data_IF_488764863063
#
_entry.id   IF_488764863063
#
_cell.length_a   1.000
_cell.length_b   1.000
_cell.length_c   1.000
_cell.angle_alpha   90.00
_cell.angle_beta   90.00
_cell.angle_gamma   90.00
#
_symmetry.space_group_name_H-M   'P 1'
#
loop_
_entity.id
_entity.type
_entity.pdbx_description
1 polymer ?
#
# COMPACT_ATOMS: atom_id res chain seq x y z
N UNK A 1 23.80 14.04 -17.60
CA UNK A 1 22.70 14.54 -17.04
C UNK A 1 21.63 13.79 -17.94
N UNK A 2 20.47 13.30 -17.30
CA UNK A 2 19.75 12.80 -18.51
C UNK A 2 18.67 13.34 -18.25
N UNK A 3 18.02 13.78 -19.92
CA UNK A 3 16.49 14.48 -19.98
C UNK A 3 15.55 14.09 -19.99
N UNK A 4 14.65 14.62 -19.54
CA UNK A 4 12.71 13.95 -20.13
C UNK A 4 12.24 15.15 -20.31
N UNK A 5 10.89 14.92 -20.92
CA UNK A 5 9.69 15.62 -21.07
C UNK A 5 9.01 15.75 -19.68
N UNK A 6 8.99 15.07 -19.21
CA UNK A 6 7.81 14.58 -17.76
C UNK A 6 8.92 14.05 -16.37
N UNK A 7 9.30 14.11 -15.76
CA UNK A 7 9.32 13.43 -14.45
C UNK A 7 8.70 13.12 -13.44
N UNK A 8 8.16 12.13 -12.91
CA UNK A 8 6.75 11.89 -11.80
C UNK A 8 7.23 11.40 -10.59
N UNK A 9 7.59 12.33 -9.74
CA UNK A 9 7.79 11.48 -8.32
C UNK A 9 7.03 10.81 -7.64
N UNK A 10 7.15 9.63 -7.58
CA UNK A 10 6.23 8.74 -6.81
C UNK A 10 5.40 7.80 -7.84
N UNK A 11 5.40 6.32 -7.48
CA UNK A 11 4.82 5.22 -8.40
C UNK A 11 3.91 5.24 -7.60
N UNK A 12 2.79 5.65 -6.75
CA UNK A 12 1.77 5.66 -6.19
C UNK A 12 0.23 5.46 -7.41
N UNK A 13 -0.83 5.20 -7.33
CA UNK A 13 -1.84 5.19 -8.53
C UNK A 13 -1.83 6.53 -9.26
N UNK A 14 -2.00 7.58 -8.40
CA UNK A 14 -1.61 9.35 -8.81
C UNK A 14 -0.27 9.24 -9.77
N UNK A 15 0.68 8.44 -9.45
CA UNK A 15 1.99 8.92 -10.17
C UNK A 15 1.98 7.60 -11.13
N UNK A 16 1.52 6.53 -11.19
CA UNK A 16 2.10 5.78 -12.31
C UNK A 16 1.07 5.63 -13.18
N UNK A 17 -0.16 6.09 -13.34
CA UNK A 17 -1.35 6.82 -13.78
C UNK A 17 -0.80 7.92 -15.03
N UNK A 18 -0.20 9.02 -14.04
CA UNK A 18 -0.05 10.24 -14.78
C UNK A 18 1.06 9.57 -15.86
N UNK A 19 1.88 9.07 -15.56
CA UNK A 19 3.65 8.28 -16.29
C UNK A 19 3.35 7.51 -17.26
N UNK A 20 2.14 7.24 -17.06
CA UNK A 20 1.51 5.94 -18.37
C UNK A 20 0.34 6.74 -19.18
N UNK A 21 0.15 7.91 -18.77
CA UNK A 21 -0.66 8.97 -19.50
C UNK A 21 0.23 9.35 -20.20
N UNK A 22 1.17 9.98 -19.63
CA UNK A 22 1.83 10.59 -20.52
C UNK A 22 2.78 9.87 -21.41
N UNK A 23 3.47 8.76 -21.63
CA UNK A 23 4.12 8.35 -21.98
C UNK A 23 3.85 7.90 -23.48
N UNK A 24 1.95 7.18 -23.31
CA UNK A 24 1.16 7.04 -24.42
C UNK A 24 0.62 7.94 -25.22
N UNK A 25 1.23 9.50 -24.66
CA UNK A 25 0.84 10.84 -25.38
C UNK A 25 2.50 11.28 -25.99
N UNK A 26 3.10 10.12 -26.34
CA UNK A 26 4.44 10.08 -27.04
C UNK A 26 5.69 11.09 -26.53
N UNK A 27 5.39 11.45 -25.05
CA UNK A 27 6.43 12.42 -23.96
C UNK A 27 7.54 11.08 -23.44
N UNK A 28 8.45 11.89 -22.76
CA UNK A 28 9.70 11.08 -22.52
C UNK A 28 9.58 10.78 -21.47
N UNK A 29 9.60 9.85 -20.35
CA UNK A 29 8.72 9.89 -19.06
C UNK A 29 10.08 9.26 -18.61
N UNK A 30 10.52 9.91 -16.99
CA UNK A 30 10.74 9.08 -15.97
C UNK A 30 9.77 9.30 -14.76
N UNK A 31 9.72 8.08 -13.75
CA UNK A 31 8.91 7.52 -12.78
C UNK A 31 9.67 7.43 -11.93
N UNK A 32 10.14 8.14 -10.72
CA UNK A 32 11.12 8.20 -9.59
C UNK A 32 10.50 7.49 -8.49
N UNK A 33 10.66 6.42 -8.11
CA UNK A 33 10.20 5.85 -6.87
C UNK A 33 11.26 5.28 -5.82
N UNK A 34 11.12 5.57 -5.04
CA UNK A 34 11.96 5.65 -3.83
C UNK A 34 11.97 4.27 -2.98
N UNK A 35 11.02 3.50 -3.23
CA UNK A 35 10.67 1.90 -2.92
C UNK A 35 11.44 0.73 -3.88
N UNK A 36 11.41 0.13 -3.80
CA UNK A 36 11.92 -0.74 -4.37
C UNK A 36 10.80 -1.51 -5.45
N UNK A 37 9.66 -1.16 -5.11
CA UNK A 37 8.65 -1.76 -6.17
C UNK A 37 7.35 -0.59 -5.95
N UNK A 38 6.54 -0.86 -7.62
CA UNK A 38 6.01 0.54 -8.08
C UNK A 38 4.68 0.15 -7.25
N UNK A 39 3.31 1.20 -7.25
CA UNK A 39 2.14 0.83 -6.78
C UNK A 39 2.25 1.38 -5.60
N UNK A 40 2.77 2.31 -5.26
CA UNK A 40 3.30 3.49 -3.76
C UNK A 40 2.46 2.58 -2.85
N UNK A 41 1.96 3.35 -1.75
CA UNK A 41 0.82 3.24 -0.44
C UNK A 41 -0.23 2.16 -0.60
N UNK A 42 -0.80 2.69 -2.18
CA UNK A 42 -2.33 1.74 -2.47
C UNK A 42 -2.14 0.38 -2.47
N UNK A 43 -0.98 -0.20 -3.30
CA UNK A 43 -0.58 -1.20 -3.94
C UNK A 43 0.31 -2.21 -2.94
N UNK A 44 0.93 -1.48 -1.99
CA UNK A 44 1.87 -2.36 -1.19
C UNK A 44 1.28 -2.81 -0.03
N UNK A 45 0.68 -1.85 0.73
CA UNK A 45 0.69 -1.39 2.16
C UNK A 45 -0.56 -1.08 2.58
N UNK A 46 -1.71 -0.61 1.59
CA UNK A 46 -2.93 0.33 1.62
C UNK A 46 -4.06 -0.50 1.11
N UNK A 47 -4.78 -0.45 0.14
CA UNK A 47 -6.35 -0.87 -0.81
C UNK A 47 -6.00 -1.87 -1.36
N UNK A 48 -4.86 -2.75 -1.22
CA UNK A 48 -5.08 -3.63 -1.83
C UNK A 48 -4.85 -5.27 -1.08
N UNK A 49 -3.85 -5.02 0.09
CA UNK A 49 -3.65 -5.80 0.81
C UNK A 49 -4.96 -5.38 1.86
N UNK A 50 -5.99 -4.44 2.57
CA UNK A 50 -6.49 -4.53 3.00
C UNK A 50 -7.68 -4.87 2.67
N UNK A 51 -8.24 -4.88 1.14
CA UNK A 51 -9.17 -5.49 0.64
C UNK A 51 -9.01 -6.99 0.23
N UNK A 52 -7.93 -7.63 0.35
CA UNK A 52 -7.28 -9.37 0.24
C UNK A 52 -8.17 -9.60 1.20
N UNK A 53 -7.71 -8.77 2.39
CA UNK A 53 -7.66 -9.29 3.92
C UNK A 53 -9.52 -9.17 4.44
N UNK A 54 -9.97 -7.95 4.32
CA UNK A 54 -11.26 -7.68 4.40
C UNK A 54 -12.27 -8.80 3.66
N UNK A 55 -12.02 -9.44 2.25
CA UNK A 55 -12.57 -10.43 1.76
C UNK A 55 -11.88 -11.69 2.50
N UNK A 56 -11.36 -12.00 2.70
CA UNK A 56 -10.92 -13.16 3.43
C UNK A 56 -11.75 -13.64 4.69
N UNK A 57 -11.65 -12.68 5.86
CA UNK A 57 -11.89 -12.52 6.50
C UNK A 57 -13.69 -12.50 6.81
N UNK A 58 -14.40 -11.91 5.64
CA UNK A 58 -15.65 -12.12 5.29
C UNK A 58 -16.26 -13.27 5.22
N UNK A 59 -15.18 -14.09 4.15
CA UNK A 59 -16.08 -15.28 3.90
C UNK A 59 -15.43 -16.12 5.24
N UNK A 60 -14.47 -16.10 5.92
CA UNK A 60 -14.50 -16.72 7.38
C UNK A 60 -15.77 -16.55 8.26
N UNK A 61 -16.04 -15.18 8.32
CA UNK A 61 -17.30 -14.84 9.72
C UNK A 61 -18.37 -15.52 8.51
N UNK A 62 -18.70 -15.43 7.30
CA UNK A 62 -19.96 -16.05 6.45
C UNK A 62 -19.91 -17.24 6.95
N UNK A 63 -19.20 -18.04 6.80
CA UNK A 63 -18.68 -19.56 6.85
C UNK A 63 -19.03 -20.11 8.87
N UNK A 64 -18.61 -19.19 9.56
CA UNK A 64 -18.95 -19.65 10.88
C UNK A 64 -20.32 -19.16 11.27
N UNK A 65 -20.73 -17.71 10.96
CA UNK A 65 -22.12 -17.52 11.51
C UNK A 65 -23.45 -16.97 10.55
N UNK A 66 -23.27 -17.32 9.07
CA UNK A 66 -24.22 -17.00 8.24
C UNK A 66 -24.50 -18.16 7.61
N UNK A 67 -23.78 -19.20 7.13
CA UNK A 67 -23.95 -20.29 6.31
C UNK A 67 -25.12 -21.33 6.99
N UNK A 68 -25.49 -21.37 7.97
CA UNK A 68 -26.48 -22.50 8.37
C UNK A 68 -28.21 -21.67 8.23
N UNK A 69 -28.13 -20.39 8.02
CA UNK A 69 -29.47 -19.26 7.92
C UNK A 69 -29.61 -19.56 6.22
N UNK A 70 -28.28 -20.14 5.52
CA UNK A 70 -28.42 -20.24 4.03
C UNK A 70 -28.99 -21.89 3.80
N UNK A 71 -28.98 -23.02 4.51
CA UNK A 71 -29.71 -24.35 5.08
C UNK A 71 -28.11 -25.14 4.69
N UNK A 72 -27.27 -24.49 4.94
CA UNK A 72 -25.54 -24.93 4.01
C UNK A 72 -25.05 -25.46 5.68
N UNK A 73 -24.54 -26.30 5.85
CA UNK A 73 -24.26 -26.97 6.92
C UNK A 73 -22.59 -27.22 7.00
N UNK A 74 -21.81 -26.65 7.43
CA UNK A 74 -20.25 -26.66 7.63
C UNK A 74 -20.23 -28.04 8.63
N UNK A 75 -18.62 -28.03 8.55
CA UNK A 75 -18.49 -28.68 10.01
C UNK A 75 -17.05 -27.90 10.92
N UNK A 76 -16.17 -28.20 10.75
CA UNK A 76 -15.38 -27.52 11.97
C UNK A 76 -14.76 -26.09 11.18
N UNK A 77 -15.21 -25.02 11.02
CA UNK A 77 -14.60 -23.84 10.43
C UNK A 77 -13.00 -23.16 11.16
N UNK A 78 -11.75 -23.12 10.66
CA UNK A 78 -11.17 -22.77 11.22
C UNK A 78 -10.08 -22.08 10.51
N UNK A 79 -8.84 -21.35 11.26
CA UNK A 79 -7.90 -20.11 10.46
C UNK A 79 -6.77 -20.92 10.31
N UNK A 80 -6.11 -21.04 8.89
CA UNK A 80 -4.91 -21.05 9.01
C UNK A 80 -4.58 -19.54 8.03
N UNK A 81 -4.01 -18.31 9.62
CA UNK A 81 -3.64 -17.09 9.02
C UNK A 81 -2.47 -16.96 8.03
N UNK A 82 -1.66 -17.86 8.75
CA UNK A 82 -0.13 -17.91 7.92
C UNK A 82 -0.72 -18.04 5.90
N UNK A 83 -1.46 -18.83 5.82
CA UNK A 83 -2.00 -19.13 4.20
C UNK A 83 -2.85 -17.85 4.19
N UNK A 84 -3.97 -17.16 4.62
CA UNK A 84 -4.38 -15.90 4.57
C UNK A 84 -3.87 -15.00 4.25
N UNK A 85 -2.41 -15.14 4.92
CA UNK A 85 -1.34 -14.13 4.95
C UNK A 85 -0.83 -14.03 3.38
N UNK A 86 -0.11 -15.30 3.18
CA UNK A 86 0.00 -15.73 1.96
C UNK A 86 -0.93 -15.40 0.82
N UNK A 87 -2.05 -15.75 0.31
CA UNK A 87 -2.74 -15.07 -0.17
C UNK A 87 -2.73 -13.60 -0.53
N UNK A 88 -2.79 -12.41 0.14
CA UNK A 88 -2.96 -11.24 0.39
C UNK A 88 -1.50 -11.01 -0.50
N UNK A 89 0.16 -11.19 0.51
CA UNK A 89 1.04 -11.26 -0.42
C UNK A 89 1.35 -11.63 -1.92
N UNK A 90 0.39 -12.72 -2.06
CA UNK A 90 0.75 -12.87 -3.79
C UNK A 90 -0.26 -12.02 -4.87
N UNK A 91 -1.53 -11.62 -3.92
CA UNK A 91 -2.47 -10.74 -4.83
C UNK A 91 -1.65 -9.27 -4.87
N UNK A 92 -0.70 -8.75 -4.38
CA UNK A 92 0.21 -8.00 -4.11
C UNK A 92 0.92 -7.84 -4.86
N UNK A 93 1.81 -9.01 -4.76
CA UNK A 93 3.04 -9.52 -5.70
C UNK A 93 2.34 -9.23 -7.12
N UNK A 94 1.14 -9.72 -7.68
CA UNK A 94 0.85 -10.00 -8.66
C UNK A 94 0.83 -8.56 -9.75
N UNK A 95 0.01 -7.59 -9.07
CA UNK A 95 -0.62 -6.40 -8.73
C UNK A 95 0.71 -5.58 -9.19
N UNK A 96 1.43 -5.36 -8.31
CA UNK A 96 2.76 -4.43 -8.29
C UNK A 96 3.54 -5.26 -9.74
N UNK A 97 3.83 -6.16 -9.58
CA UNK A 97 4.15 -7.24 -11.25
C UNK A 97 4.05 -6.17 -12.47
N UNK A 98 2.17 -6.47 -12.86
CA UNK A 98 1.40 -5.70 -13.36
C UNK A 98 1.84 -4.50 -13.43
N UNK A 99 2.29 -3.49 -12.67
CA UNK A 99 2.53 -2.16 -13.24
C UNK A 99 3.57 -1.97 -13.64
N UNK A 100 4.62 -2.71 -12.95
CA UNK A 100 6.07 -3.07 -13.10
C UNK A 100 6.21 -3.44 -15.08
N UNK A 101 5.24 -4.18 -15.60
CA UNK A 101 5.10 -4.93 -16.73
C UNK A 101 4.69 -4.02 -17.89
N UNK A 102 3.59 -3.15 -17.14
CA UNK A 102 3.02 -1.96 -18.09
C UNK A 102 3.80 -0.97 -18.01
N UNK A 103 4.86 -0.70 -17.25
CA UNK A 103 5.77 1.24 -17.15
C UNK A 103 6.98 0.23 -18.14
N UNK A 104 7.44 -0.65 -18.42
CA UNK A 104 8.27 -1.10 -19.38
C UNK A 104 7.42 -1.11 -20.83
N UNK A 105 6.15 -1.93 -20.68
CA UNK A 105 5.75 -1.95 -22.16
C UNK A 105 5.54 -0.47 -22.84
N UNK A 106 5.46 0.59 -21.89
CA UNK A 106 4.95 2.15 -22.21
C UNK A 106 6.47 2.74 -22.37
N UNK A 107 7.69 1.77 -22.51
CA UNK A 107 8.61 2.57 -22.14
C UNK A 107 8.94 4.05 -21.24
N UNK A 108 8.31 3.51 -20.24
CA UNK A 108 8.83 4.29 -19.06
C UNK A 108 9.62 4.28 -18.14
N UNK A 109 10.27 5.25 -17.72
CA UNK A 109 12.10 5.63 -17.53
C UNK A 109 11.92 5.14 -16.04
N UNK A 110 11.90 3.91 -14.79
CA UNK A 110 11.74 4.11 -14.01
C UNK A 110 13.06 4.18 -13.09
N UNK A 111 13.08 5.45 -11.95
CA UNK A 111 14.73 5.54 -11.56
C UNK A 111 13.86 5.05 -9.93
N UNK A 112 14.68 4.31 -9.75
CA UNK A 112 14.86 3.97 -8.06
C UNK A 112 15.81 5.06 -7.50
N UNK A 113 14.79 5.73 -6.27
CA UNK A 113 16.10 6.58 -5.63
C UNK A 113 14.52 7.64 -4.59
N UNK A 114 15.55 8.34 -3.95
CA UNK A 114 14.29 9.11 -3.60
C UNK A 114 15.10 10.17 -4.28
N UNK A 115 14.10 11.11 -4.54
CA UNK A 115 13.86 12.67 -5.38
C UNK A 115 14.41 13.66 -4.30
N UNK A 116 15.54 14.86 -4.86
CA UNK A 116 15.24 16.20 -3.93
C UNK A 116 15.29 17.34 -5.29
N UNK A 117 14.72 18.38 -5.23
CA UNK A 117 14.82 19.18 -6.48
C UNK A 117 16.58 20.13 -5.84
N UNK A 118 17.16 20.47 -7.00
CA UNK A 118 18.57 21.41 -7.06
C UNK A 118 17.92 21.45 -8.13
N UNK A 119 17.12 22.02 -8.71
CA UNK A 119 16.77 23.23 -9.29
C UNK A 119 15.27 23.08 -10.05
N UNK A 120 14.86 24.21 -10.41
CA UNK A 120 13.25 24.33 -10.78
C UNK A 120 13.16 23.58 -11.61
N UNK A 121 13.70 22.54 -12.45
CA UNK A 121 13.69 21.60 -13.19
C UNK A 121 14.77 20.25 -13.35
N UNK A 122 15.28 20.56 -11.88
CA UNK A 122 16.52 19.94 -11.75
C UNK A 122 16.27 18.76 -10.32
N UNK A 123 16.80 17.87 -10.85
CA UNK A 123 16.72 16.62 -9.41
C UNK A 123 17.94 15.79 -9.30
N UNK A 124 18.01 15.74 -8.35
CA UNK A 124 19.14 14.44 -7.92
C UNK A 124 17.93 13.43 -7.16
N UNK A 125 18.50 12.39 -7.68
CA UNK A 125 17.41 11.00 -7.63
C UNK A 125 18.75 9.92 -6.90
N UNK A 126 18.85 10.20 -5.42
CA UNK A 126 19.80 9.08 -3.88
C UNK A 126 19.47 7.73 -4.15
N UNK A 127 19.73 6.30 -4.68
CA UNK A 127 19.99 5.10 -4.33
C UNK A 127 20.46 4.79 -3.21
N UNK A 128 19.04 3.44 -2.97
CA UNK A 128 19.54 2.83 -1.49
C UNK A 128 20.94 2.44 -1.72
N UNK A 129 21.96 2.12 -2.28
CA UNK A 129 22.90 2.54 -2.49
C UNK A 129 24.20 3.92 -2.02
N UNK A 130 23.44 4.91 -1.61
CA UNK A 130 24.16 6.09 -2.13
C UNK A 130 24.62 7.02 -2.93
N UNK A 131 24.45 6.08 -4.01
CA UNK A 131 24.68 7.02 -5.44
C UNK A 131 23.61 7.74 -6.07
N UNK A 132 24.20 8.83 -6.42
CA UNK A 132 23.05 9.89 -6.94
C UNK A 132 23.42 10.53 -8.19
N UNK A 133 22.15 10.25 -9.20
CA UNK A 133 21.96 10.59 -10.38
C UNK A 133 21.18 12.25 -10.47
N UNK A 134 21.54 12.67 -11.36
CA UNK A 134 21.01 13.91 -11.92
C UNK A 134 20.03 14.17 -13.22
N UNK A 135 18.59 14.39 -12.94
CA UNK A 135 17.69 14.08 -13.40
C UNK A 135 17.24 15.79 -13.82
N UNK A 136 16.70 16.08 -15.24
CA UNK A 136 16.01 17.33 -15.92
C UNK A 136 14.94 16.84 -16.86
N UNK A 137 13.96 17.78 -16.32
CA UNK A 137 13.04 17.44 -17.31
C UNK A 137 12.38 19.28 -17.43
N UNK A 138 11.54 18.87 -18.46
CA UNK A 138 10.69 20.15 -18.97
C UNK A 138 9.63 20.45 -17.87
N UNK A 139 8.94 19.47 -17.48
CA UNK A 139 7.88 19.23 -16.29
C UNK A 139 8.26 18.50 -15.12
N UNK A 140 7.64 18.88 -14.03
CA UNK A 140 7.71 17.58 -12.82
C UNK A 140 6.34 17.71 -11.64
N UNK A 141 5.76 16.15 -11.89
CA UNK A 141 4.47 16.43 -11.12
C UNK A 141 5.32 15.11 -9.65
N UNK A 142 4.62 15.93 -8.63
CA UNK A 142 4.86 15.69 -7.39
C UNK A 142 3.36 14.66 -7.14
N UNK A 143 3.90 13.31 -7.05
CA UNK A 143 2.77 12.12 -6.57
C UNK A 143 3.62 11.53 -5.07
N UNK A 144 3.95 12.33 -4.27
CA UNK A 144 4.79 11.76 -3.27
C UNK A 144 4.00 10.88 -2.32
N UNK A 145 2.59 11.12 -2.19
CA UNK A 145 1.20 10.42 -1.54
C UNK A 145 1.32 10.64 -0.24
N UNK A 146 1.09 9.82 1.20
CA UNK A 146 1.10 10.15 1.73
C UNK A 146 1.63 9.47 3.22
N UNK A 147 1.45 9.26 4.24
CA UNK A 147 2.63 8.13 5.36
C UNK A 147 1.02 8.53 6.23
N UNK A 148 1.06 7.56 7.79
CA UNK A 148 0.55 7.23 8.49
C UNK A 148 0.99 8.56 9.65
N UNK A 149 0.18 9.21 10.00
CA UNK A 149 0.30 10.05 11.43
C UNK A 149 1.03 9.40 12.16
N UNK A 150 1.59 9.93 13.11
CA UNK A 150 2.23 9.62 14.60
C UNK A 150 1.99 10.87 15.39
N UNK A 151 1.26 10.35 16.39
CA UNK A 151 0.89 10.63 17.66
C UNK A 151 2.49 11.34 18.20
N UNK A 152 2.47 12.60 18.85
CA UNK A 152 3.65 12.89 19.68
C UNK A 152 4.32 12.13 20.72
N UNK A 153 2.46 11.36 21.52
CA UNK A 153 2.50 10.85 22.52
C UNK A 153 1.95 9.44 22.60
N UNK A 154 1.86 9.19 21.27
CA UNK A 154 1.42 7.28 21.21
C UNK A 154 2.58 7.41 19.44
N UNK A 155 4.17 7.04 19.66
CA UNK A 155 4.87 7.06 18.80
C UNK A 155 5.16 5.40 18.47
N UNK A 156 4.82 4.76 16.83
CA UNK A 156 5.07 3.30 16.36
C UNK A 156 6.00 3.07 16.90
N UNK A 157 5.90 1.44 17.74
CA UNK A 157 7.10 0.56 17.95
C UNK A 157 7.18 -0.50 17.41
N UNK A 158 6.09 -0.82 16.14
CA UNK A 158 6.27 -2.01 15.16
C UNK A 158 5.20 -3.13 16.23
N UNK A 159 5.20 -3.00 17.29
CA UNK A 159 4.60 -4.17 18.49
C UNK A 159 3.51 -4.11 19.08
N UNK A 160 3.52 -2.93 19.70
CA UNK A 160 2.50 -2.73 21.04
C UNK A 160 1.38 -1.45 20.09
N UNK A 161 2.65 -0.71 19.61
CA UNK A 161 1.32 0.81 18.90
C UNK A 161 2.27 0.61 17.17
N UNK A 162 1.46 0.30 16.83
CA UNK A 162 1.46 -0.49 15.71
C UNK A 162 0.83 0.98 14.24
N UNK A 163 1.13 0.57 13.07
CA UNK A 163 0.37 1.26 11.76
C UNK A 163 -0.75 0.85 11.17
N UNK A 164 -1.14 1.09 10.16
CA UNK A 164 -2.08 0.63 9.19
C UNK A 164 -0.80 -0.52 8.54
N UNK A 165 0.25 -0.10 8.46
CA UNK A 165 1.32 -0.87 7.42
C UNK A 165 1.67 -2.27 8.09
N UNK A 166 1.76 -2.32 9.32
CA UNK A 166 1.84 -2.97 10.61
C UNK A 166 0.68 -4.19 10.70
N UNK A 167 -0.41 -3.32 10.31
CA UNK A 167 -1.67 -4.48 11.40
C UNK A 167 -2.13 -5.01 9.79
N UNK A 168 -1.59 -5.01 8.53
CA UNK A 168 -1.71 -5.86 7.38
C UNK A 168 -1.35 -6.92 7.33
N UNK A 169 0.26 -7.42 8.74
CA UNK A 169 1.33 -7.96 8.33
C UNK A 169 1.09 -9.41 10.17
N UNK A 170 0.39 -8.86 10.50
CA UNK A 170 0.08 -9.19 12.15
C UNK A 170 0.32 -10.88 12.31
N UNK A 171 1.65 -11.14 12.56
CA UNK A 171 2.00 -12.83 12.83
C UNK A 171 0.65 -13.51 13.53
N UNK A 172 -0.41 -13.05 14.24
CA UNK A 172 -0.96 -14.26 14.86
C UNK A 172 -2.02 -13.11 14.98
N UNK A 173 -3.52 -13.21 15.39
CA UNK A 173 -4.39 -12.84 16.14
C UNK A 173 -4.61 -12.43 17.18
N UNK A 174 -4.82 -11.15 17.41
CA UNK A 174 -4.22 -10.02 18.56
C UNK A 174 -5.84 -10.76 19.30
N UNK A 175 -5.35 -10.94 20.95
CA UNK A 175 -6.43 -11.11 21.53
C UNK A 175 -7.21 -9.69 22.07
N UNK A 176 -7.05 -8.77 22.04
CA UNK A 176 -7.24 -7.74 22.00
C UNK A 176 -6.52 -6.32 21.24
N UNK A 177 -7.25 -5.61 20.12
CA UNK A 177 -7.02 -4.45 19.59
C UNK A 177 -7.92 -3.35 19.85
N UNK A 178 -6.80 -2.12 20.27
CA UNK A 178 -7.63 -0.78 19.63
C UNK A 178 -7.10 0.06 18.74
N UNK A 179 -8.10 0.10 17.95
CA UNK A 179 -8.00 1.04 17.01
C UNK A 179 -8.37 2.54 17.18
N UNK A 180 -7.12 3.51 16.92
CA UNK A 180 -7.15 4.76 17.37
C UNK A 180 -7.36 5.80 15.60
N UNK A 181 -8.30 5.82 15.89
CA UNK A 181 -9.64 6.82 14.77
C UNK A 181 -10.53 5.96 14.25
N UNK A 182 -11.54 6.17 14.15
CA UNK A 182 -12.88 5.60 13.05
C UNK A 182 -12.96 6.02 12.04
N UNK A 183 -12.35 6.38 11.18
CA UNK A 183 -11.66 7.12 9.81
C UNK A 183 -11.89 5.05 9.03
N UNK A 184 -11.78 5.39 7.69
CA UNK A 184 -11.93 4.34 6.74
C UNK A 184 -11.18 2.90 6.97
N UNK A 185 -10.03 3.25 7.27
CA UNK A 185 -8.32 2.35 7.54
C UNK A 185 -8.71 1.55 8.32
N UNK A 186 -9.39 2.74 9.41
CA UNK A 186 -9.09 2.32 11.31
C UNK A 186 -10.44 0.88 11.14
N UNK A 187 -11.18 1.61 10.48
CA UNK A 187 -12.58 0.14 10.60
C UNK A 187 -12.89 -0.89 9.52
N UNK A 188 -12.08 -0.64 9.00
CA UNK A 188 -11.40 -1.46 7.56
C UNK A 188 -10.39 -2.92 8.42
N UNK A 189 -9.48 -2.11 8.92
CA UNK A 189 -8.65 -3.15 9.72
C UNK A 189 -9.01 -3.49 10.89
N UNK A 190 -9.75 -3.20 11.38
CA UNK A 190 -10.48 -3.59 12.79
C UNK A 190 -11.47 -4.59 12.69
N UNK A 191 -12.47 -4.14 11.45
CA UNK A 191 -13.51 -5.09 11.09
C UNK A 191 -12.10 -6.77 10.67
N UNK A 192 -11.53 -7.03 10.24
CA UNK A 192 -10.99 -7.55 9.51
C UNK A 192 -10.25 -8.72 10.85
N UNK A 193 -10.11 -8.21 11.97
CA UNK A 193 -9.30 -8.57 13.17
C UNK A 193 -10.35 -9.11 14.21
N UNK A 194 -11.54 -7.87 14.05
CA UNK A 194 -12.72 -8.75 14.77
C UNK A 194 -13.26 -9.72 14.20
N UNK A 195 -13.50 -9.91 12.36
CA UNK A 195 -13.98 -11.41 12.06
C UNK A 195 -12.69 -12.76 12.58
N UNK A 196 -12.06 -12.36 12.82
CA UNK A 196 -10.44 -13.30 12.98
C UNK A 196 -11.02 -13.47 14.67
N UNK A 197 -11.71 -12.75 15.22
CA UNK A 197 -11.31 -13.30 16.47
C UNK A 197 -10.82 -12.52 17.81
N UNK A 198 -10.35 -11.32 17.20
CA UNK A 198 -10.12 -10.15 17.98
C UNK A 198 -10.88 -9.35 18.77
N UNK A 199 -11.24 -9.19 19.80
CA UNK A 199 -12.29 -8.16 20.73
C UNK A 199 -11.16 -6.38 20.51
N UNK A 200 -12.19 -5.69 19.84
CA UNK A 200 -11.98 -4.66 18.97
C UNK A 200 -12.88 -3.89 19.70
N UNK A 201 -11.63 -2.98 20.33
CA UNK A 201 -12.52 -1.20 20.47
C UNK A 201 -11.65 -0.32 19.71
N UNK A 202 -12.63 0.56 19.21
CA UNK A 202 -12.87 1.47 18.52
C UNK A 202 -12.89 2.86 19.22
N UNK A 203 -11.68 3.93 19.29
CA UNK A 203 -11.60 5.44 20.04
C UNK A 203 -11.70 6.33 18.83
N UNK A 204 -12.40 7.34 18.71
CA UNK A 204 -12.91 8.51 18.02
C UNK A 204 -12.71 9.76 18.90
N UNK A 205 -12.09 10.49 18.39
CA UNK A 205 -12.20 12.29 18.82
C UNK A 205 -13.35 13.15 18.33
N UNK A 206 -13.68 12.84 17.55
CA UNK A 206 -14.77 13.94 16.21
C UNK A 206 -16.06 12.93 17.12
N UNK A 207 -16.89 13.94 16.69
CA UNK A 207 -18.26 13.49 16.73
C UNK A 207 -18.58 12.28 15.20
#
# INVERSE_FOLDING_TARGET
MTRFDLIVIGAGPGGYVCAFRAAQLGLKVALVEKRPSLGGTCLNIGCIPSKALLHSSEHFAWARHDAAAHGIRLGEVSLDLPALLRRKDEIVSRLVGGVAQLAKARGVTVVTGQAAFTGPRTLAVTGADGTTQALEAAHVVIATGSAPVELPFLRFDGQTVISSDHAIALPKVPGKLVVVGGGAIGLELGSVWARLGSEVTVVESLP
#
